data_IF_338037216357
#
_entry.id   IF_338037216357
#
_cell.length_a   1.000
_cell.length_b   1.000
_cell.length_c   1.000
_cell.angle_alpha   90.00
_cell.angle_beta   90.00
_cell.angle_gamma   90.00
#
_symmetry.space_group_name_H-M   'P 1'
#
loop_
_entity.id
_entity.type
_entity.pdbx_description
1 polymer ?
#
# COMPACT_ATOMS: atom_id res chain seq x y z
N UNK A 1 -19.10 11.13 -10.27
CA UNK A 1 -19.14 12.60 -9.50
C UNK A 1 -20.29 12.81 -10.84
N UNK A 2 -21.05 14.03 -11.03
CA UNK A 2 -21.23 14.21 -12.49
C UNK A 2 -20.64 14.79 -13.39
N UNK A 3 -20.71 14.55 -14.39
CA UNK A 3 -19.61 15.32 -15.42
C UNK A 3 -19.04 16.51 -15.80
N UNK A 4 -19.63 17.36 -14.84
CA UNK A 4 -19.49 18.99 -14.37
C UNK A 4 -18.17 19.37 -14.28
N UNK A 5 -17.83 18.31 -12.92
CA UNK A 5 -17.17 18.64 -11.83
C UNK A 5 -15.76 18.36 -12.43
N UNK A 6 -15.26 18.32 -13.13
CA UNK A 6 -13.67 17.90 -13.74
C UNK A 6 -13.26 18.86 -14.48
N UNK A 7 -14.08 19.78 -15.34
CA UNK A 7 -13.59 20.65 -16.67
C UNK A 7 -13.48 21.72 -15.09
N UNK A 8 -14.66 22.32 -14.49
CA UNK A 8 -14.69 23.28 -13.54
C UNK A 8 -13.21 23.14 -12.45
N UNK A 9 -13.02 22.27 -12.58
CA UNK A 9 -11.88 21.79 -11.37
C UNK A 9 -10.74 22.50 -12.39
N UNK A 10 -10.61 22.10 -13.79
CA UNK A 10 -9.07 22.22 -14.51
C UNK A 10 -9.36 23.75 -14.88
N UNK A 11 -10.36 24.33 -14.99
CA UNK A 11 -10.49 26.11 -14.99
C UNK A 11 -9.97 26.68 -13.56
N UNK A 12 -10.19 26.04 -12.77
CA UNK A 12 -9.46 26.95 -11.05
C UNK A 12 -7.60 26.35 -11.15
N UNK A 13 -7.18 25.28 -11.46
CA UNK A 13 -6.27 24.75 -11.87
C UNK A 13 -5.53 26.04 -12.60
N UNK A 14 -5.89 25.96 -14.08
CA UNK A 14 -5.60 26.82 -14.86
C UNK A 14 -5.85 28.52 -14.45
N UNK A 15 -6.26 28.95 -13.47
CA UNK A 15 -6.49 30.57 -12.88
C UNK A 15 -7.28 30.71 -13.98
N UNK A 16 -8.34 30.42 -15.15
CA UNK A 16 -9.37 31.12 -15.63
C UNK A 16 -11.06 31.41 -14.97
N UNK A 17 -10.77 30.62 -14.05
CA UNK A 17 -11.93 30.86 -13.02
C UNK A 17 -11.76 30.44 -11.80
N UNK A 18 -12.11 31.36 -11.01
CA UNK A 18 -11.94 30.88 -9.23
C UNK A 18 -13.07 30.45 -8.53
N UNK A 19 -13.36 29.48 -7.69
CA UNK A 19 -13.83 28.85 -7.00
C UNK A 19 -14.98 29.76 -6.05
N UNK A 20 -15.87 30.12 -5.90
CA UNK A 20 -16.80 30.77 -4.88
C UNK A 20 -16.72 30.55 -3.86
N UNK A 21 -16.75 31.51 -3.02
CA UNK A 21 -16.67 31.48 -1.34
C UNK A 21 -17.28 30.25 -0.34
N UNK A 22 -18.66 29.95 -0.94
CA UNK A 22 -19.03 28.95 -1.03
C UNK A 22 -18.77 27.57 -1.39
N UNK A 23 -18.22 27.89 -2.50
CA UNK A 23 -18.03 26.04 -2.99
C UNK A 23 -16.13 26.06 -2.70
N UNK A 24 -15.25 27.10 -2.19
CA UNK A 24 -13.84 26.69 -1.35
C UNK A 24 -14.73 26.80 -0.11
N UNK A 25 -15.11 27.02 0.38
CA UNK A 25 -15.68 26.51 2.41
C UNK A 25 -15.92 24.90 2.06
N UNK A 26 -16.77 24.67 1.06
CA UNK A 26 -16.84 23.40 1.15
C UNK A 26 -15.37 22.22 0.77
N UNK A 27 -15.10 22.95 -0.22
CA UNK A 27 -13.69 21.88 -0.41
C UNK A 27 -13.00 22.05 1.38
N UNK A 28 -12.71 23.07 1.68
CA UNK A 28 -12.08 23.17 2.81
C UNK A 28 -12.69 22.04 3.54
N UNK A 29 -13.83 22.54 3.82
CA UNK A 29 -14.68 21.38 5.22
C UNK A 29 -14.54 19.88 4.55
N UNK A 30 -14.45 19.73 3.40
CA UNK A 30 -14.39 18.23 2.93
C UNK A 30 -12.97 17.65 3.10
N UNK A 31 -12.30 18.41 3.39
CA UNK A 31 -10.67 18.14 3.46
C UNK A 31 -10.30 18.20 5.20
N UNK A 32 -10.84 19.01 6.01
CA UNK A 32 -11.24 18.94 7.30
C UNK A 32 -11.70 17.42 7.53
N UNK A 33 -12.61 17.34 7.06
CA UNK A 33 -13.41 15.83 7.46
C UNK A 33 -12.59 14.36 6.75
N UNK A 34 -11.98 14.17 5.91
CA UNK A 34 -11.40 13.60 5.33
C UNK A 34 -9.86 13.56 6.72
N UNK A 35 -9.44 14.60 6.80
CA UNK A 35 -8.17 14.42 7.56
C UNK A 35 -8.94 14.13 9.13
N UNK A 36 -10.04 14.71 9.38
CA UNK A 36 -10.59 13.78 10.87
C UNK A 36 -10.86 12.33 10.76
N UNK A 37 -11.03 11.65 9.73
CA UNK A 37 -11.77 10.56 9.52
C UNK A 37 -10.15 9.71 9.54
N UNK A 38 -9.45 10.19 8.94
CA UNK A 38 -7.56 9.23 8.74
C UNK A 38 -7.47 9.77 10.11
N UNK A 39 -7.38 10.30 10.83
CA UNK A 39 -6.80 10.44 12.72
C UNK A 39 -8.04 9.75 13.45
N UNK A 40 -9.11 9.50 13.46
CA UNK A 40 -10.25 8.50 13.86
C UNK A 40 -10.42 6.93 13.47
N UNK A 41 -9.16 6.87 12.42
CA UNK A 41 -9.09 5.72 11.73
C UNK A 41 -8.98 4.36 12.80
N UNK A 42 -9.31 3.04 13.24
CA UNK A 42 -9.96 2.71 14.09
C UNK A 42 -8.37 1.17 14.32
N UNK A 43 -7.73 1.05 13.67
CA UNK A 43 -6.44 1.07 13.26
C UNK A 43 -4.94 1.70 13.24
N UNK A 44 -5.57 3.27 13.16
CA UNK A 44 -4.20 4.11 13.21
C UNK A 44 -3.48 3.61 14.12
N UNK A 45 -1.83 3.52 13.34
CA UNK A 45 -0.61 3.05 14.19
C UNK A 45 -0.33 4.07 15.09
N UNK A 46 0.47 3.83 16.10
CA UNK A 46 1.22 4.77 16.84
C UNK A 46 2.43 5.23 16.08
N UNK A 47 2.87 6.31 16.55
CA UNK A 47 4.37 7.13 15.98
C UNK A 47 5.61 6.42 15.61
N UNK A 48 6.44 6.46 14.97
CA UNK A 48 7.20 5.34 14.40
C UNK A 48 8.41 5.63 15.81
N UNK A 49 8.45 6.72 15.89
CA UNK A 49 9.24 6.63 17.45
C UNK A 49 9.16 5.50 18.36
N UNK A 50 8.14 5.31 18.53
CA UNK A 50 7.46 4.50 19.91
C UNK A 50 7.41 3.03 18.79
N UNK A 51 8.16 2.54 17.94
CA UNK A 51 7.59 1.48 16.78
C UNK A 51 9.16 0.90 17.25
N UNK A 52 8.82 -0.98 17.51
CA UNK A 52 10.18 -1.29 17.44
C UNK A 52 11.08 -2.26 16.41
N UNK A 53 10.25 -2.09 15.75
CA UNK A 53 10.99 -2.50 13.71
C UNK A 53 9.79 -1.52 13.00
N UNK A 54 10.39 -1.42 11.66
CA UNK A 54 9.47 -0.82 10.48
C UNK A 54 9.29 -2.22 9.64
N UNK A 55 8.11 -1.49 8.93
CA UNK A 55 8.29 -2.78 7.49
C UNK A 55 7.06 -2.17 6.43
N UNK A 56 6.79 -2.78 5.23
CA UNK A 56 6.57 -2.18 4.09
C UNK A 56 5.34 -3.31 4.10
N UNK A 57 4.44 -3.38 3.15
CA UNK A 57 3.16 -4.06 2.74
C UNK A 57 2.67 -4.13 1.51
N UNK A 58 3.03 -4.70 0.55
CA UNK A 58 2.87 -4.68 -1.05
C UNK A 58 1.81 -5.72 -0.87
N UNK A 59 1.41 -5.18 -1.62
CA UNK A 59 -0.36 -6.13 -2.42
C UNK A 59 -1.30 -6.40 -1.22
N UNK A 60 -1.12 -4.96 -0.60
CA UNK A 60 -1.73 -5.16 1.08
C UNK A 60 -3.24 -5.81 0.88
N UNK A 61 -3.74 -5.50 0.14
CA UNK A 61 -5.13 -5.53 0.32
C UNK A 61 -6.07 -5.18 0.88
N UNK A 62 -6.59 -5.36 1.83
CA UNK A 62 -7.29 -4.64 2.93
C UNK A 62 -6.18 -4.56 4.16
N UNK A 63 -5.32 -4.89 4.16
CA UNK A 63 -4.38 -4.90 5.13
C UNK A 63 -4.63 -5.89 6.24
N UNK A 64 -4.98 -7.02 5.74
CA UNK A 64 -4.53 -8.21 6.97
C UNK A 64 -3.68 -9.11 7.62
N UNK A 65 -2.33 -8.50 6.93
CA UNK A 65 -1.01 -9.18 6.87
C UNK A 65 -0.49 -7.98 7.59
N UNK A 66 -0.72 -6.53 7.88
CA UNK A 66 -0.22 -5.51 8.51
C UNK A 66 -0.50 -5.52 9.79
N UNK A 67 -1.85 -5.91 10.39
CA UNK A 67 -2.65 -5.87 11.55
C UNK A 67 -1.88 -6.29 12.41
N UNK A 68 -1.32 -7.48 12.40
CA UNK A 68 -0.67 -8.94 13.42
C UNK A 68 0.47 -8.03 13.13
N UNK A 69 1.52 -7.19 12.38
CA UNK A 69 2.64 -7.05 12.41
C UNK A 69 2.74 -5.43 13.81
N UNK A 70 1.50 -4.69 13.05
CA UNK A 70 1.16 -3.43 14.11
C UNK A 70 1.00 -3.80 15.43
N UNK A 71 0.63 -4.89 15.33
CA UNK A 71 0.44 -5.48 16.90
C UNK A 71 1.38 -5.79 17.59
N UNK A 72 2.36 -6.35 16.74
CA UNK A 72 3.77 -6.53 17.61
C UNK A 72 4.73 -5.26 17.70
N UNK A 73 4.38 -4.14 17.41
CA UNK A 73 5.00 -3.42 18.00
C UNK A 73 5.44 -2.52 16.72
N UNK A 74 5.54 -3.26 15.18
CA UNK A 74 5.96 -2.63 13.83
C UNK A 74 5.24 -1.39 13.32
N UNK A 75 6.10 -0.79 12.61
CA UNK A 75 5.68 0.70 12.01
C UNK A 75 5.45 0.16 10.69
N UNK A 76 4.11 0.40 9.71
CA UNK A 76 4.25 0.92 8.58
C UNK A 76 4.36 1.98 8.18
N UNK A 77 5.77 1.36 7.17
CA UNK A 77 6.58 3.21 6.37
C UNK A 77 6.39 3.51 5.04
N UNK A 78 5.76 2.33 4.18
CA UNK A 78 5.16 2.68 3.13
C UNK A 78 3.70 1.18 2.53
N UNK A 79 2.77 1.13 2.09
CA UNK A 79 2.13 0.45 1.16
C UNK A 79 1.18 0.31 0.09
N UNK A 80 1.63 -0.61 -0.93
CA UNK A 80 1.13 -0.54 -2.08
C UNK A 80 -0.06 -1.75 -2.07
N UNK A 81 -1.00 -0.99 -3.01
CA UNK A 81 -1.96 -2.17 -3.30
C UNK A 81 -2.68 -1.18 -4.35
N UNK A 82 -2.92 -2.07 -5.47
CA UNK A 82 -3.44 -1.63 -6.99
C UNK A 82 -4.65 -1.39 -6.94
N UNK A 83 -6.06 -2.43 -6.60
CA UNK A 83 -6.97 -2.57 -5.91
C UNK A 83 -7.95 -1.34 -5.47
N UNK A 84 -8.40 -0.63 -6.08
CA UNK A 84 -9.14 1.03 -5.94
C UNK A 84 -10.02 0.54 -4.87
N UNK A 85 -11.02 -0.32 -4.55
CA UNK A 85 -11.82 -0.55 -3.59
C UNK A 85 -10.97 -1.49 -2.12
N UNK A 86 -10.47 -2.09 -2.31
CA UNK A 86 -9.59 -2.36 -1.38
C UNK A 86 -8.59 -0.94 -1.13
N UNK A 87 -7.92 -0.54 -1.50
CA UNK A 87 -6.99 1.19 -0.92
C UNK A 87 -8.48 2.09 -0.34
N UNK A 88 -9.41 1.86 -0.73
CA UNK A 88 -11.00 2.88 0.12
C UNK A 88 -10.77 2.13 1.65
N UNK A 89 -11.52 0.96 1.82
CA UNK A 89 -11.08 0.16 2.77
C UNK A 89 -10.05 0.21 3.81
N UNK A 90 -9.08 0.14 2.87
CA UNK A 90 -7.53 0.16 3.79
C UNK A 90 -7.44 1.38 4.55
N UNK A 91 -7.65 2.64 3.75
CA UNK A 91 -8.03 4.25 4.35
C UNK A 91 -9.06 3.93 5.20
N UNK A 92 -10.03 3.69 5.38
CA UNK A 92 -11.16 3.60 6.29
C UNK A 92 -10.77 2.84 7.13
N UNK A 93 -10.17 1.82 7.18
CA UNK A 93 -9.16 1.21 8.61
C UNK A 93 -8.01 1.69 9.66
N UNK A 94 -7.15 2.21 8.36
CA UNK A 94 -5.94 2.83 8.79
C UNK A 94 -5.48 4.29 8.60
N UNK A 95 -6.32 4.90 7.99
CA UNK A 95 -6.01 6.15 7.60
C UNK A 95 -4.87 6.78 6.92
N UNK A 96 -4.21 5.81 6.21
CA UNK A 96 -3.55 5.91 4.72
C UNK A 96 -3.67 5.41 3.73
N UNK A 97 -3.41 6.17 2.88
CA UNK A 97 -3.97 5.89 1.41
C UNK A 97 -2.79 4.95 1.00
N UNK A 98 -3.23 3.55 0.74
CA UNK A 98 -1.77 2.57 -0.21
C UNK A 98 -1.63 3.60 -1.82
N UNK A 99 -0.27 3.55 -2.30
CA UNK A 99 0.50 4.04 -3.12
C UNK A 99 -0.19 3.66 -4.87
N UNK A 100 -0.83 2.49 -4.93
CA UNK A 100 -1.07 2.35 -5.91
C UNK A 100 -0.64 0.91 -6.38
N UNK A 101 0.03 1.01 -8.05
CA UNK A 101 0.63 0.09 -8.31
C UNK A 101 1.94 0.19 -7.95
N UNK A 102 2.43 -0.74 -7.50
CA UNK A 102 4.44 -0.95 -7.18
C UNK A 102 5.03 -0.77 -8.21
N UNK A 103 4.73 -1.60 -9.57
CA UNK A 103 5.16 -1.02 -10.58
C UNK A 103 5.66 0.20 -11.31
N UNK A 104 5.14 1.03 -10.60
CA UNK A 104 5.29 2.59 -11.35
C UNK A 104 6.36 3.25 -10.03
N UNK A 105 6.20 2.48 -8.91
CA UNK A 105 6.90 2.92 -7.78
C UNK A 105 8.99 3.47 -7.99
N UNK A 106 9.57 3.96 -7.94
CA UNK A 106 10.85 3.71 -8.22
C UNK A 106 11.58 2.85 -6.57
N UNK A 107 12.26 2.35 -6.67
CA UNK A 107 12.69 1.90 -5.21
C UNK A 107 13.44 3.25 -3.94
N UNK A 108 13.65 4.04 -4.90
CA UNK A 108 14.42 5.18 -4.27
C UNK A 108 13.20 5.88 -3.06
N UNK A 109 11.90 5.74 -3.76
CA UNK A 109 10.85 5.98 -3.28
C UNK A 109 10.32 5.04 -1.81
N UNK A 110 10.78 3.90 -2.20
CA UNK A 110 10.64 2.73 -0.49
C UNK A 110 11.26 3.71 0.65
N UNK A 111 10.62 3.45 1.29
CA UNK A 111 11.86 4.44 2.65
C UNK A 111 12.07 3.12 3.18
N UNK A 112 13.26 3.05 3.72
CA UNK A 112 14.10 1.94 4.58
C UNK A 112 13.60 1.38 5.55
N UNK A 113 13.83 -0.10 5.67
CA UNK A 113 12.50 -0.79 6.58
C UNK A 113 13.46 -1.89 6.95
N UNK A 114 13.12 -2.80 7.93
CA UNK A 114 13.50 -3.72 8.23
C UNK A 114 12.88 -5.12 8.08
N UNK A 115 11.66 -5.29 7.78
CA UNK A 115 10.36 -6.29 7.33
C UNK A 115 9.99 -5.90 5.79
N UNK A 116 9.77 -6.56 5.13
CA UNK A 116 9.09 -7.17 3.62
C UNK A 116 7.69 -7.82 3.85
N UNK A 117 6.43 -7.16 3.62
CA UNK A 117 5.33 -8.05 3.38
C UNK A 117 4.84 -8.01 1.87
N UNK A 118 4.56 -9.18 2.09
CA UNK A 118 3.60 -9.26 0.17
C UNK A 118 2.33 -10.51 0.38
N UNK A 119 1.10 -9.53 0.17
CA UNK A 119 0.07 -10.38 0.57
C UNK A 119 -0.20 -10.74 -1.43
N UNK A 120 0.24 -11.80 -2.11
CA UNK A 120 0.40 -12.18 -2.92
C UNK A 120 -0.89 -13.11 -3.48
N UNK A 121 -1.42 -12.82 -4.35
CA UNK A 121 -2.57 -13.80 -4.64
C UNK A 121 -2.49 -15.35 -4.99
N UNK A 122 -3.15 -15.71 -4.29
CA UNK A 122 -2.67 -18.16 -4.14
C UNK A 122 -3.61 -18.12 -5.21
N UNK A 123 -3.96 -17.49 -5.97
CA UNK A 123 -4.70 -18.10 -7.55
C UNK A 123 -3.69 -18.59 -8.77
N UNK A 124 -2.41 -18.18 -8.13
CA UNK A 124 -1.23 -19.03 -9.60
C UNK A 124 -0.50 -20.56 -8.24
N UNK A 125 -0.67 -20.77 -7.36
CA UNK A 125 0.06 -21.44 -6.45
C UNK A 125 -0.98 -22.39 -5.50
N UNK A 126 -2.43 -22.16 -5.93
CA UNK A 126 -3.48 -23.28 -5.63
C UNK A 126 -3.34 -24.57 -5.76
N UNK A 127 -3.16 -25.79 -5.11
CA UNK A 127 -3.45 -27.05 -5.63
C UNK A 127 -4.78 -27.21 -6.39
N UNK A 128 -5.78 -26.54 -6.09
CA UNK A 128 -7.23 -26.14 -6.98
C UNK A 128 -6.96 -25.66 -8.11
N UNK A 129 -6.03 -25.14 -8.38
CA UNK A 129 -6.04 -24.23 -9.61
C UNK A 129 -5.57 -25.01 -10.47
N UNK A 130 -5.05 -24.31 -11.79
CA UNK A 130 -4.67 -24.60 -13.22
C UNK A 130 -3.32 -24.79 -13.48
N UNK A 131 -2.86 -25.34 -11.98
CA UNK A 131 -0.75 -25.52 -12.07
C UNK A 131 -0.05 -24.80 -13.26
N UNK A 132 -0.46 -23.22 -13.59
CA UNK A 132 0.52 -22.34 -14.01
C UNK A 132 1.91 -22.01 -13.84
N UNK A 133 1.47 -21.75 -12.18
CA UNK A 133 3.25 -21.79 -11.40
C UNK A 133 3.74 -20.59 -12.15
N UNK A 134 4.97 -20.59 -12.68
CA UNK A 134 6.10 -19.46 -13.00
C UNK A 134 5.33 -18.50 -14.76
N UNK A 135 4.04 -19.13 -15.29
CA UNK A 135 3.90 -18.64 -16.75
C UNK A 135 3.07 -17.50 -16.15
N UNK A 136 2.59 -17.24 -15.05
CA UNK A 136 1.78 -16.10 -14.86
C UNK A 136 2.50 -14.63 -14.75
N UNK A 137 2.47 -13.79 -15.00
CA UNK A 137 2.80 -12.68 -15.23
C UNK A 137 2.66 -11.70 -13.77
N UNK A 138 1.61 -12.60 -13.05
CA UNK A 138 2.17 -11.76 -11.28
C UNK A 138 3.29 -12.75 -11.08
N UNK A 139 3.46 -13.92 -10.97
CA UNK A 139 4.07 -14.58 -10.09
C UNK A 139 5.90 -14.05 -10.69
N UNK A 140 5.83 -13.71 -11.65
CA UNK A 140 6.85 -13.06 -12.36
C UNK A 140 7.61 -11.61 -11.94
N UNK A 141 6.41 -11.19 -11.53
CA UNK A 141 6.31 -9.63 -10.83
C UNK A 141 7.24 -9.63 -9.49
N UNK A 142 6.89 -10.88 -8.53
CA UNK A 142 8.42 -10.95 -7.38
C UNK A 142 9.41 -10.98 -7.90
N UNK A 143 9.80 -11.70 -8.76
CA UNK A 143 10.92 -12.01 -9.19
C UNK A 143 11.86 -10.82 -9.90
N UNK A 144 10.94 -9.88 -10.66
CA UNK A 144 11.41 -8.51 -10.83
C UNK A 144 11.51 -7.66 -9.79
N UNK A 145 11.29 -7.37 -8.94
CA UNK A 145 11.00 -6.14 -7.74
C UNK A 145 12.07 -6.67 -6.42
N UNK A 146 12.26 -8.34 -6.54
CA UNK A 146 13.27 -8.72 -5.63
C UNK A 146 14.66 -8.93 -5.98
N UNK A 147 14.82 -8.81 -7.86
CA UNK A 147 16.40 -8.38 -8.48
C UNK A 147 16.68 -6.99 -8.35
N UNK A 148 15.49 -6.09 -8.47
CA UNK A 148 15.78 -4.48 -8.26
C UNK A 148 16.16 -4.06 -7.63
N UNK A 149 15.89 -4.73 -6.09
CA UNK A 149 15.92 -4.12 -4.60
C UNK A 149 17.64 -4.30 -4.11
N UNK A 150 18.33 -3.58 -3.95
CA UNK A 150 19.80 -3.14 -3.98
C UNK A 150 20.08 -3.78 -2.55
N UNK A 151 21.57 -5.12 -2.82
CA UNK A 151 22.07 -5.64 -1.48
C UNK A 151 22.24 -4.75 -0.31
N UNK A 152 22.26 -3.57 -0.46
CA UNK A 152 22.51 -2.72 0.36
C UNK A 152 21.36 -2.42 1.66
N UNK A 153 20.31 -2.56 1.16
CA UNK A 153 19.30 -1.70 2.11
C UNK A 153 18.67 -3.52 3.07
N UNK A 154 19.45 -5.11 3.06
CA UNK A 154 19.29 -5.97 3.96
C UNK A 154 20.29 -5.70 4.79
N UNK A 155 20.75 -4.57 4.96
CA UNK A 155 21.91 -4.76 6.47
C UNK A 155 21.29 -4.87 7.83
N UNK A 156 19.75 -5.30 7.86
CA UNK A 156 19.36 -5.36 9.09
C UNK A 156 18.41 -6.46 8.63
N UNK A 157 18.40 -7.64 9.78
CA UNK A 157 17.96 -9.24 9.63
C UNK A 157 16.16 -9.22 9.14
N UNK A 158 16.08 -8.89 7.23
CA UNK A 158 14.60 -8.70 6.54
C UNK A 158 14.03 -10.63 6.49
N UNK A 159 12.96 -10.34 7.35
CA UNK A 159 11.71 -11.00 7.10
C UNK A 159 11.25 -11.22 6.28
N UNK A 160 11.48 -12.08 5.59
CA UNK A 160 10.36 -12.00 4.14
C UNK A 160 9.00 -13.60 4.69
N UNK A 161 8.02 -12.52 5.18
CA UNK A 161 6.85 -13.90 5.19
C UNK A 161 6.05 -13.47 3.73
N UNK A 162 6.06 -14.97 3.35
CA UNK A 162 4.98 -15.20 1.79
C UNK A 162 4.02 -16.22 2.30
N UNK A 163 2.49 -15.32 1.61
CA UNK A 163 1.90 -16.48 2.07
C UNK A 163 1.19 -17.20 0.68
N UNK A 164 2.20 -18.38 0.50
CA UNK A 164 1.41 -19.12 -0.14
C UNK A 164 1.52 -20.74 0.81
N UNK A 165 0.77 -21.60 0.35
CA UNK A 165 0.07 -22.75 1.20
C UNK A 165 1.28 -23.92 1.61
N UNK A 166 2.34 -23.99 1.13
CA UNK A 166 3.31 -25.04 1.21
C UNK A 166 4.27 -24.14 0.33
N UNK A 167 5.99 -23.41 1.53
CA UNK A 167 6.84 -23.00 0.99
C UNK A 167 7.17 -22.41 0.03
N UNK A 168 7.16 -21.20 0.37
CA UNK A 168 8.51 -20.31 -0.77
C UNK A 168 9.89 -21.06 -0.24
N UNK A 169 9.94 -22.17 -0.65
CA UNK A 169 10.87 -23.59 -0.83
C UNK A 169 12.48 -23.24 0.63
N UNK A 170 12.22 -23.74 1.31
CA UNK A 170 13.87 -23.87 1.84
C UNK A 170 15.04 -22.48 1.43
N UNK A 171 15.07 -21.80 1.81
CA UNK A 171 16.35 -20.85 1.72
C UNK A 171 16.64 -20.33 0.79
N UNK A 172 16.74 -19.56 -0.13
CA UNK A 172 17.02 -19.64 -1.64
C UNK A 172 18.43 -19.93 -1.70
N UNK A 173 19.63 -20.44 -1.97
CA UNK A 173 20.64 -21.12 -2.32
C UNK A 173 21.66 -19.75 -2.25
#
# INVERSE_FOLDING_TARGET
MPAHGEHTVGEWESGQLMPSVAKRKAILNMGKKLQKHAQEAPFRQPPQSESRFTFIDLFAGIGGIRLPFQRLGGHCVFTSEWDKYAQKTYLANYGEMPVGDITRVRATEIADHDVLLGGFPCQAFSLAGRKQGFSDTRGTMFLKFSASWPRKSQKRSCWKMLNSFGDMIKAAP
#
